data_IF_989584446178
#
_entry.id   IF_989584446178
#
_cell.length_a   1.000
_cell.length_b   1.000
_cell.length_c   1.000
_cell.angle_alpha   90.00
_cell.angle_beta   90.00
_cell.angle_gamma   90.00
#
_symmetry.space_group_name_H-M   'P 1'
#
loop_
_entity.id
_entity.type
_entity.pdbx_description
1 polymer ?
#
# COMPACT_ATOMS: atom_id res chain seq x y z
N UNK A 1 18.28 20.26 -3.43
CA UNK A 1 17.93 21.21 -2.18
C UNK A 1 16.93 21.08 -1.40
N UNK A 2 16.92 20.50 -0.26
CA UNK A 2 15.91 20.40 0.38
C UNK A 2 14.56 21.51 0.35
N UNK A 3 13.23 21.53 0.81
CA UNK A 3 11.94 22.68 1.05
C UNK A 3 11.68 22.86 2.12
N UNK A 4 12.17 23.70 3.04
CA UNK A 4 11.65 23.74 4.74
C UNK A 4 10.30 24.39 5.19
N UNK A 5 9.54 24.40 5.97
CA UNK A 5 8.29 24.58 6.30
C UNK A 5 8.35 25.60 7.61
N UNK A 6 8.04 27.01 7.44
CA UNK A 6 8.49 28.02 8.75
C UNK A 6 7.15 28.55 8.79
N UNK A 7 6.64 28.45 10.12
CA UNK A 7 5.35 29.15 10.28
C UNK A 7 5.45 30.61 11.29
N UNK A 8 5.22 31.78 11.13
CA UNK A 8 5.25 32.51 11.89
C UNK A 8 4.05 32.63 12.85
N UNK A 9 5.33 32.74 14.14
CA UNK A 9 4.04 32.47 15.63
C UNK A 9 3.05 33.41 15.63
N UNK A 10 2.87 35.18 15.01
CA UNK A 10 2.15 35.90 15.31
C UNK A 10 0.96 35.74 14.35
N UNK A 11 1.05 35.37 12.80
CA UNK A 11 0.51 35.63 12.00
C UNK A 11 -0.44 34.10 11.48
N UNK A 12 0.50 32.98 12.00
CA UNK A 12 0.39 31.80 11.59
C UNK A 12 0.29 31.55 10.32
N UNK A 13 0.94 32.25 9.11
CA UNK A 13 1.56 32.07 7.89
C UNK A 13 2.62 31.04 7.65
N UNK A 14 2.61 29.95 6.43
CA UNK A 14 3.43 28.86 6.59
C UNK A 14 4.21 29.32 5.26
N UNK A 15 5.67 29.68 5.54
CA UNK A 15 6.29 30.14 3.99
C UNK A 15 7.51 28.93 3.84
N UNK A 16 7.94 28.29 2.47
CA UNK A 16 8.33 27.72 2.18
C UNK A 16 9.63 28.08 1.89
N UNK A 17 10.98 27.92 2.59
CA UNK A 17 12.05 28.47 2.28
C UNK A 17 12.91 26.85 1.67
N UNK A 18 13.46 27.12 0.85
CA UNK A 18 14.45 26.18 0.25
C UNK A 18 16.35 26.83 0.89
N UNK A 19 16.61 25.83 1.51
CA UNK A 19 18.36 25.63 2.26
C UNK A 19 18.67 24.89 2.16
N UNK A 20 20.37 25.26 1.81
CA UNK A 20 21.41 24.15 1.45
C UNK A 20 21.55 23.00 3.15
N UNK A 21 21.65 21.59 3.49
CA UNK A 21 21.98 20.99 4.26
C UNK A 21 22.58 21.30 5.58
N UNK A 22 23.60 22.36 4.66
CA UNK A 22 24.61 22.51 5.98
C UNK A 22 24.00 23.60 6.30
N UNK A 23 23.28 24.51 6.13
CA UNK A 23 23.13 25.60 6.69
C UNK A 23 22.12 25.66 8.20
N UNK A 24 22.56 26.62 9.16
CA UNK A 24 21.63 26.49 10.40
C UNK A 24 19.99 26.94 10.04
N UNK A 25 19.14 26.06 10.05
CA UNK A 25 17.55 25.94 9.56
C UNK A 25 17.08 26.75 10.55
N UNK A 26 17.46 28.22 10.18
CA UNK A 26 16.85 29.38 10.91
C UNK A 26 16.22 30.45 10.24
N UNK A 27 14.96 30.83 10.01
CA UNK A 27 14.10 31.73 8.90
C UNK A 27 13.80 33.09 9.93
N UNK A 28 14.58 34.09 9.85
CA UNK A 28 14.20 35.70 10.28
C UNK A 28 13.56 36.06 9.12
N UNK A 29 12.44 36.81 9.79
CA UNK A 29 11.61 37.97 8.48
C UNK A 29 12.43 39.42 8.83
N UNK A 30 12.25 40.12 8.03
CA UNK A 30 12.30 41.66 7.36
C UNK A 30 12.37 42.06 8.90
N UNK A 31 11.29 41.56 9.63
CA UNK A 31 10.66 42.24 11.15
C UNK A 31 11.14 42.34 12.13
N UNK A 32 12.20 40.87 11.96
CA UNK A 32 13.34 40.28 13.30
C UNK A 32 12.50 39.61 14.08
N UNK A 33 11.35 38.57 13.50
CA UNK A 33 10.75 37.39 14.15
C UNK A 33 11.71 36.40 13.44
N UNK A 34 11.44 35.74 14.41
CA UNK A 34 12.02 34.03 14.41
C UNK A 34 10.95 33.23 14.31
N UNK A 35 10.48 32.62 12.71
CA UNK A 35 9.93 31.34 12.54
C UNK A 35 10.19 30.17 13.03
N UNK A 36 9.34 29.64 13.65
CA UNK A 36 9.04 28.14 14.37
C UNK A 36 9.28 27.00 12.82
N UNK A 37 10.34 26.35 12.70
CA UNK A 37 9.93 25.09 11.96
C UNK A 37 8.96 24.02 12.07
N UNK A 38 8.38 23.89 11.21
CA UNK A 38 7.60 22.64 10.78
C UNK A 38 8.04 21.32 10.17
N UNK A 39 8.04 20.20 11.02
CA UNK A 39 8.23 18.98 10.65
C UNK A 39 6.94 18.73 10.18
N UNK A 40 6.87 18.42 8.87
CA UNK A 40 5.76 17.16 8.33
C UNK A 40 6.00 16.05 8.62
N UNK A 41 5.45 15.29 9.44
CA UNK A 41 6.13 13.72 8.96
C UNK A 41 5.44 12.90 7.66
N UNK A 42 6.47 12.65 6.41
CA UNK A 42 6.07 12.49 5.26
C UNK A 42 5.04 11.21 5.17
N UNK A 43 3.76 10.91 4.80
CA UNK A 43 3.18 10.35 4.35
C UNK A 43 3.30 8.98 3.50
N UNK A 44 4.45 8.67 3.52
CA UNK A 44 5.16 7.85 3.28
C UNK A 44 4.76 6.45 3.56
N UNK A 45 4.16 6.17 2.57
CA UNK A 45 3.44 4.72 2.30
C UNK A 45 4.13 4.10 1.80
N UNK A 46 4.65 3.11 2.56
CA UNK A 46 6.13 1.88 2.08
C UNK A 46 5.63 0.63 2.05
N UNK A 47 5.78 -0.27 1.09
CA UNK A 47 5.31 -1.38 0.71
C UNK A 47 3.88 -1.86 1.49
N UNK A 48 3.21 -0.83 1.42
CA UNK A 48 1.65 -0.91 1.84
C UNK A 48 0.85 -1.64 0.66
N UNK A 49 0.83 -1.60 -0.57
CA UNK A 49 0.71 -2.47 -1.82
C UNK A 49 0.99 -4.06 -1.79
N UNK A 50 0.38 -4.71 -1.81
CA UNK A 50 0.83 -6.21 -2.61
C UNK A 50 0.65 -6.32 -3.44
N UNK A 51 1.45 -6.89 -4.34
CA UNK A 51 1.43 -6.95 -5.77
C UNK A 51 0.59 -8.17 -6.41
N UNK A 52 -0.90 -8.45 -6.86
CA UNK A 52 -1.71 -9.02 -6.14
C UNK A 52 -1.41 -10.67 -7.71
N UNK A 53 0.13 -10.40 -8.04
CA UNK A 53 0.49 -11.63 -8.79
C UNK A 53 1.58 -12.29 -8.44
N UNK A 54 2.05 -12.04 -7.31
CA UNK A 54 3.57 -11.94 -6.30
C UNK A 54 3.00 -13.31 -5.17
N UNK A 55 3.07 -14.88 -5.71
CA UNK A 55 3.10 -15.44 -4.62
C UNK A 55 4.31 -15.01 -3.30
N UNK A 56 5.38 -14.76 -3.62
CA UNK A 56 6.19 -14.67 -2.68
C UNK A 56 5.97 -13.36 -1.67
N UNK A 57 5.38 -12.17 -2.55
CA UNK A 57 4.75 -11.15 -1.52
C UNK A 57 3.78 -11.25 -0.70
N UNK A 58 2.74 -12.13 -1.04
CA UNK A 58 2.03 -12.69 -0.35
C UNK A 58 2.31 -13.61 0.64
N UNK A 59 2.96 -14.72 0.68
CA UNK A 59 3.58 -15.26 1.77
C UNK A 59 4.30 -14.15 2.66
N UNK A 60 5.06 -13.61 2.55
CA UNK A 60 6.42 -12.74 3.24
C UNK A 60 5.53 -11.96 4.06
N UNK A 61 4.45 -11.52 3.42
CA UNK A 61 3.32 -10.67 4.24
C UNK A 61 2.65 -11.16 5.38
N UNK A 62 2.50 -12.07 4.91
CA UNK A 62 1.49 -13.44 5.93
C UNK A 62 2.13 -14.12 6.97
N UNK A 63 3.23 -14.48 6.36
CA UNK A 63 4.81 -15.31 7.07
C UNK A 63 4.74 -14.55 8.43
N UNK A 64 4.26 -14.75 9.31
CA UNK A 64 5.06 -14.76 10.84
C UNK A 64 3.95 -13.63 11.83
N UNK A 65 3.06 -13.52 11.17
CA UNK A 65 1.54 -12.38 11.63
C UNK A 65 0.87 -13.29 12.58
N UNK A 66 1.33 -14.70 12.19
CA UNK A 66 0.16 -15.13 13.29
C UNK A 66 -1.34 -14.87 12.42
N UNK A 67 -1.47 -14.93 11.63
CA UNK A 67 -2.44 -14.57 10.88
C UNK A 67 -3.58 -15.89 10.85
N UNK A 68 -4.99 -15.97 11.04
CA UNK A 68 -5.88 -17.11 11.31
C UNK A 68 -6.26 -17.23 9.78
N UNK A 69 -6.31 -18.92 9.62
CA UNK A 69 -6.65 -18.66 8.37
C UNK A 69 -7.52 -18.16 7.46
N UNK A 70 -8.75 -17.94 8.55
CA UNK A 70 -9.71 -16.76 7.91
C UNK A 70 -9.64 -15.68 7.69
N UNK A 71 -8.27 -15.09 7.86
CA UNK A 71 -7.80 -14.00 7.64
C UNK A 71 -7.11 -14.19 6.11
N UNK A 72 -6.16 -15.11 5.91
CA UNK A 72 -5.35 -15.25 5.13
C UNK A 72 -6.21 -15.98 3.78
N UNK A 73 -7.77 -16.43 4.08
CA UNK A 73 -8.78 -16.28 3.06
C UNK A 73 -9.17 -15.33 2.22
N UNK A 74 -9.32 -14.12 3.68
CA UNK A 74 -10.17 -13.01 2.69
C UNK A 74 -8.47 -11.96 2.60
N UNK A 75 -7.35 -11.97 2.92
CA UNK A 75 -6.21 -11.36 2.29
C UNK A 75 -6.42 -12.04 0.20
N UNK A 76 -6.59 -13.15 0.44
CA UNK A 76 -6.12 -13.90 -0.82
C UNK A 76 -7.61 -13.61 -1.77
N UNK A 77 -8.86 -13.19 -1.30
CA UNK A 77 -9.70 -12.90 -1.98
C UNK A 77 -9.87 -11.50 -2.26
N UNK A 78 -9.32 -10.65 -1.63
CA UNK A 78 -8.87 -9.19 -1.96
C UNK A 78 -7.98 -9.16 -2.95
N UNK A 79 -6.59 -10.04 -3.02
CA UNK A 79 -5.75 -9.77 -4.33
C UNK A 79 -6.49 -10.65 -5.34
N UNK A 80 -7.63 -11.52 -5.14
CA UNK A 80 -8.79 -11.97 -6.61
C UNK A 80 -9.11 -10.78 -6.90
N UNK A 81 -10.01 -10.04 -6.01
CA UNK A 81 -10.50 -8.80 -6.54
C UNK A 81 -10.04 -7.87 -7.35
N UNK A 82 -8.48 -7.77 -7.07
CA UNK A 82 -7.33 -6.51 -7.50
C UNK A 82 -7.17 -7.41 -8.85
N UNK A 83 -6.80 -8.43 -8.95
CA UNK A 83 -6.21 -9.22 -10.23
C UNK A 83 -7.37 -9.56 -11.46
N UNK A 84 -9.20 -9.54 -10.86
CA UNK A 84 -10.07 -9.86 -11.70
C UNK A 84 -10.47 -7.83 -12.32
N UNK A 85 -9.94 -6.96 -11.08
CA UNK A 85 -10.18 -5.37 -11.87
C UNK A 85 -9.25 -5.05 -12.89
N UNK A 86 -7.97 -5.99 -12.34
CA UNK A 86 -6.93 -5.20 -13.59
C UNK A 86 -6.87 -5.74 -15.20
N UNK A 87 -7.32 -7.05 -15.07
CA UNK A 87 -7.78 -8.44 -16.13
C UNK A 87 -8.66 -8.88 -16.36
N UNK A 88 -9.91 -8.26 -15.95
CA UNK A 88 -11.63 -8.79 -16.00
C UNK A 88 -11.44 -10.35 -15.28
N UNK A 89 -10.34 -10.93 -14.92
CA UNK A 89 -10.50 -12.38 -14.71
C UNK A 89 -9.10 -12.42 -13.97
N UNK A 90 -9.22 -13.59 -12.84
CA UNK A 90 -8.26 -14.50 -11.70
C UNK A 90 -7.69 -15.26 -13.14
N UNK A 91 -6.44 -15.15 -13.21
CA UNK A 91 -5.89 -16.43 -13.76
C UNK A 91 -5.32 -17.36 -12.66
N UNK A 92 -5.00 -17.11 -11.50
CA UNK A 92 -4.85 -17.84 -10.47
C UNK A 92 -6.06 -18.90 -9.58
N UNK A 93 -7.28 -18.07 -10.06
CA UNK A 93 -8.08 -19.10 -9.47
C UNK A 93 -8.93 -19.79 -10.42
N UNK A 94 -8.67 -19.53 -11.77
CA UNK A 94 -9.10 -20.33 -12.93
C UNK A 94 -7.79 -21.40 -13.33
N UNK A 95 -7.33 -21.28 -12.68
CA UNK A 95 -5.68 -22.31 -12.62
C UNK A 95 -6.31 -23.07 -11.38
N UNK A 96 -6.81 -22.82 -10.09
CA UNK A 96 -7.18 -23.50 -8.92
C UNK A 96 -8.33 -24.49 -9.01
N UNK A 97 -9.21 -23.85 -10.29
CA UNK A 97 -10.21 -24.70 -10.70
C UNK A 97 -10.07 -25.94 -11.71
N UNK A 98 -9.55 -25.33 -12.25
CA UNK A 98 -8.75 -26.65 -13.44
C UNK A 98 -8.07 -27.59 -13.04
N UNK A 99 -7.22 -27.36 -11.63
CA UNK A 99 -6.15 -28.71 -10.90
C UNK A 99 -7.25 -29.16 -10.09
N UNK A 100 -8.17 -28.44 -9.18
CA UNK A 100 -9.22 -29.12 -8.48
C UNK A 100 -9.74 -30.59 -9.31
N UNK A 101 -10.76 -29.82 -10.29
CA UNK A 101 -11.01 -30.61 -11.43
C UNK A 101 -10.29 -31.91 -11.78
N UNK A 102 -8.67 -31.65 -11.94
CA UNK A 102 -8.02 -32.72 -12.51
C UNK A 102 -7.47 -33.34 -11.42
N UNK A 103 -7.66 -33.23 -9.87
CA UNK A 103 -7.36 -33.61 -8.92
C UNK A 103 -8.64 -35.11 -8.58
N UNK A 104 -9.78 -34.27 -8.78
CA UNK A 104 -10.96 -35.49 -8.40
C UNK A 104 -12.30 -35.79 -9.99
N UNK A 105 -11.52 -35.89 -10.83
CA UNK A 105 -11.66 -36.98 -12.10
C UNK A 105 -13.12 -36.53 -12.28
N UNK A 106 -12.46 -34.77 -12.82
CA UNK A 106 -13.64 -33.96 -13.26
C UNK A 106 -14.52 -33.30 -12.45
N UNK A 107 -14.38 -33.30 -11.20
CA UNK A 107 -15.82 -32.37 -10.37
C UNK A 107 -15.16 -31.71 -10.55
N UNK A 108 -16.46 -30.47 -10.91
CA UNK A 108 -15.92 -29.13 -10.36
C UNK A 108 -16.67 -28.60 -9.12
N UNK A 109 -15.38 -27.83 -9.02
CA UNK A 109 -15.83 -26.97 -7.38
C UNK A 109 -16.92 -26.62 -6.88
N UNK A 110 -16.83 -26.06 -5.87
CA UNK A 110 -18.54 -25.45 -5.60
C UNK A 110 -18.23 -24.37 -5.86
N UNK A 111 -17.59 -23.42 -5.73
CA UNK A 111 -17.17 -21.95 -6.15
C UNK A 111 -17.22 -21.13 -7.51
N UNK A 112 -16.87 -23.17 -8.26
CA UNK A 112 -16.88 -22.70 -9.72
C UNK A 112 -17.70 -22.05 -10.74
N UNK A 113 -17.48 -21.66 -11.32
CA UNK A 113 -18.48 -20.72 -11.96
C UNK A 113 -19.03 -21.59 -13.10
N UNK A 114 -18.14 -22.60 -13.74
CA UNK A 114 -18.90 -23.50 -14.79
C UNK A 114 -19.22 -24.78 -13.81
N UNK A 115 -19.43 -24.50 -12.75
CA UNK A 115 -20.57 -25.80 -12.49
C UNK A 115 -22.21 -25.61 -12.62
N UNK A 116 -22.42 -24.08 -13.02
CA UNK A 116 -23.74 -23.88 -13.11
C UNK A 116 -24.48 -24.23 -14.36
N UNK A 117 -23.29 -24.17 -15.64
CA UNK A 117 -22.82 -24.02 -16.72
C UNK A 117 -23.07 -25.58 -17.64
#
# INVERSE_FOLDING_TARGET
MPIYLFQNPKTKEIVEVIQKMKEPHKYTDEEGIKHNRIYTAPNASVDTQIDPFSSREFVDKTKGKGATMGELWNASEEASKKREKILGKDPVKEKYFKNYSKKRRGMKHENDPSRYT
#
